data_IF_856487702710
#
_entry.id   IF_856487702710
#
_cell.length_a   1.000
_cell.length_b   1.000
_cell.length_c   1.000
_cell.angle_alpha   90.00
_cell.angle_beta   90.00
_cell.angle_gamma   90.00
#
_symmetry.space_group_name_H-M   'P 1'
#
loop_
_entity.id
_entity.type
_entity.pdbx_description
1 polymer ?
#
# COMPACT_ATOMS: atom_id res chain seq x y z
N UNK A 1 22.00 19.49 -11.03
CA UNK A 1 21.75 18.69 -10.06
C UNK A 1 19.78 19.08 -9.72
N UNK A 2 19.04 18.15 -9.94
CA UNK A 2 17.62 18.25 -9.99
C UNK A 2 17.03 17.28 -9.22
N UNK A 3 15.59 17.42 -8.98
CA UNK A 3 15.16 16.48 -8.71
C UNK A 3 13.71 16.34 -9.83
N UNK A 4 13.31 15.14 -10.16
CA UNK A 4 11.49 14.80 -10.97
C UNK A 4 10.75 14.76 -10.17
N UNK A 5 10.09 15.58 -9.70
CA UNK A 5 8.63 15.28 -8.82
C UNK A 5 7.64 14.53 -9.93
N UNK A 6 7.04 13.47 -9.75
CA UNK A 6 6.14 12.79 -10.04
C UNK A 6 4.61 12.85 -9.52
N UNK A 7 2.99 13.39 -9.78
CA UNK A 7 2.33 13.04 -9.24
C UNK A 7 1.20 12.01 -9.92
N UNK A 8 0.63 10.96 -9.04
CA UNK A 8 -0.15 10.53 -9.98
C UNK A 8 -1.84 10.61 -8.62
N UNK A 9 -2.81 11.11 -9.51
CA UNK A 9 -4.05 11.52 -9.41
C UNK A 9 -5.04 11.13 -9.84
N UNK A 10 -6.34 11.02 -9.62
CA UNK A 10 -7.05 10.58 -10.51
C UNK A 10 -7.86 12.17 -11.64
N UNK A 11 -8.21 11.98 -12.40
CA UNK A 11 -8.63 12.65 -13.21
C UNK A 11 -9.04 13.78 -12.94
N UNK A 12 -10.20 13.98 -11.98
CA UNK A 12 -10.93 15.02 -11.30
C UNK A 12 -10.30 15.97 -10.53
N UNK A 13 -9.03 15.35 -10.12
CA UNK A 13 -7.94 16.06 -9.21
C UNK A 13 -7.04 16.54 -9.95
N UNK A 14 -7.04 16.58 -11.05
CA UNK A 14 -5.88 17.23 -11.84
C UNK A 14 -5.49 18.67 -11.66
N UNK A 15 -6.65 19.45 -11.49
CA UNK A 15 -6.65 21.04 -11.36
C UNK A 15 -5.72 21.36 -10.15
N UNK A 16 -6.46 20.73 -9.03
CA UNK A 16 -5.98 20.65 -7.51
C UNK A 16 -4.50 20.55 -6.90
N UNK A 17 -3.66 19.08 -8.28
CA UNK A 17 -2.54 19.08 -8.03
C UNK A 17 -1.65 19.79 -8.49
N UNK A 18 -1.98 20.39 -10.33
CA UNK A 18 -0.93 21.32 -10.91
C UNK A 18 -1.13 22.80 -9.84
N UNK A 19 -2.46 23.01 -9.32
CA UNK A 19 -2.86 24.59 -8.35
C UNK A 19 -1.45 23.80 -7.35
N UNK A 20 -1.42 23.05 -6.47
CA UNK A 20 -0.42 22.64 -5.26
C UNK A 20 1.04 22.89 -5.86
N UNK A 21 1.25 22.10 -6.77
CA UNK A 21 2.66 22.02 -7.52
C UNK A 21 3.02 23.44 -8.20
N UNK A 22 2.33 24.10 -8.67
CA UNK A 22 2.72 25.99 -8.96
C UNK A 22 2.91 26.55 -7.42
N UNK A 23 2.15 26.54 -6.55
CA UNK A 23 2.11 27.00 -5.86
C UNK A 23 3.10 27.11 -4.87
N UNK A 24 3.86 25.46 -4.56
CA UNK A 24 4.58 25.08 -3.56
C UNK A 24 5.89 25.17 -4.24
N UNK A 25 5.91 24.69 -5.62
CA UNK A 25 7.25 24.69 -6.03
C UNK A 25 7.41 26.00 -7.22
N UNK A 26 8.75 26.05 -7.84
CA UNK A 26 9.47 27.13 -8.24
C UNK A 26 9.44 26.62 -9.98
N UNK A 27 8.37 25.58 -10.47
CA UNK A 27 8.11 25.16 -11.58
C UNK A 27 7.49 25.92 -12.33
N UNK A 28 7.69 26.30 -13.81
CA UNK A 28 6.94 27.14 -14.33
C UNK A 28 6.12 26.36 -15.60
N UNK A 29 5.95 24.95 -14.96
CA UNK A 29 5.60 24.27 -16.38
C UNK A 29 5.02 22.77 -15.45
N UNK A 30 4.00 22.15 -15.94
CA UNK A 30 3.53 20.95 -15.96
C UNK A 30 3.81 20.27 -17.01
N UNK A 31 4.30 18.63 -17.11
CA UNK A 31 3.97 17.73 -17.70
C UNK A 31 3.02 16.69 -17.76
N UNK A 32 1.88 16.66 -18.05
CA UNK A 32 0.55 15.75 -18.03
C UNK A 32 0.77 14.62 -18.71
N UNK A 33 0.18 13.28 -18.27
CA UNK A 33 -0.18 12.08 -19.10
C UNK A 33 -1.54 11.42 -18.17
N UNK A 34 -2.38 10.82 -19.49
CA UNK A 34 -3.25 9.98 -19.33
C UNK A 34 -3.03 8.55 -18.90
N UNK A 35 -2.85 7.73 -18.11
CA UNK A 35 -2.56 5.87 -18.09
C UNK A 35 -3.54 5.66 -17.39
N UNK A 36 -3.48 4.41 -18.75
CA UNK A 36 -4.55 3.12 -17.66
C UNK A 36 -3.78 2.65 -17.45
N UNK A 37 -4.84 2.09 -16.31
CA UNK A 37 -4.27 1.37 -15.45
C UNK A 37 -5.37 -0.56 -15.28
N UNK A 38 -4.88 -1.76 -15.73
CA UNK A 38 -5.32 -2.81 -14.65
C UNK A 38 -5.09 -3.48 -13.38
N UNK A 39 -6.02 -3.51 -12.62
CA UNK A 39 -5.99 -3.43 -11.14
C UNK A 39 -6.45 -4.83 -11.12
N UNK A 40 -6.11 -5.90 -9.86
CA UNK A 40 -6.44 -6.78 -9.35
C UNK A 40 -7.74 -6.83 -8.45
N UNK A 41 -9.01 -7.10 -7.87
CA UNK A 41 -9.65 -6.88 -6.88
C UNK A 41 -8.65 -7.07 -5.41
N UNK A 42 -8.92 -6.59 -4.48
CA UNK A 42 -8.15 -6.46 -3.46
C UNK A 42 -9.28 -6.31 -2.30
N UNK A 43 -8.91 -7.01 -1.08
CA UNK A 43 -9.40 -6.87 -0.01
C UNK A 43 -9.00 -6.31 1.20
N UNK A 44 -9.26 -5.75 2.63
CA UNK A 44 -7.87 -5.66 3.60
C UNK A 44 -8.66 -7.10 4.59
N UNK A 45 -7.87 -8.09 5.28
CA UNK A 45 -8.33 -8.85 6.17
C UNK A 45 -7.26 -8.08 7.25
N UNK A 46 -7.63 -9.26 8.43
CA UNK A 46 -7.20 -8.50 9.01
C UNK A 46 -7.40 -9.72 10.06
N UNK A 47 -5.75 -10.22 10.86
CA UNK A 47 -4.56 -11.67 10.87
C UNK A 47 -4.13 -11.07 12.55
N UNK A 48 -4.51 -12.04 13.71
CA UNK A 48 -3.99 -11.96 15.04
C UNK A 48 -2.71 -12.44 14.71
N UNK A 49 -1.46 -12.16 15.62
CA UNK A 49 -0.22 -12.34 15.39
C UNK A 49 0.37 -11.95 16.92
N UNK A 50 1.11 -13.01 17.15
CA UNK A 50 1.41 -12.56 18.79
C UNK A 50 1.68 -11.86 19.62
N UNK A 51 2.09 -11.18 18.63
CA UNK A 51 2.32 -9.18 18.67
C UNK A 51 1.35 -8.45 18.76
N UNK A 52 0.07 -8.58 18.37
CA UNK A 52 -1.10 -7.90 18.26
C UNK A 52 -1.90 -8.20 16.89
N UNK A 53 -2.66 -7.47 16.26
CA UNK A 53 -3.27 -7.29 15.33
C UNK A 53 -2.47 -6.94 14.07
N UNK A 54 -2.40 -7.60 12.79
CA UNK A 54 -2.21 -6.60 11.40
C UNK A 54 -3.20 -6.98 10.15
N UNK A 55 -3.35 -5.63 9.50
CA UNK A 55 -4.09 -5.82 8.34
C UNK A 55 -3.20 -6.30 7.09
N UNK A 56 -3.97 -7.38 6.36
CA UNK A 56 -3.48 -7.94 5.32
C UNK A 56 -3.99 -7.58 4.02
N UNK A 57 -3.29 -7.28 3.01
CA UNK A 57 -3.91 -7.00 1.75
C UNK A 57 -3.95 -7.90 0.82
N UNK A 58 -5.02 -8.65 0.59
CA UNK A 58 -5.10 -9.44 -0.17
C UNK A 58 -5.69 -9.23 -1.71
N UNK A 59 -4.89 -9.45 -2.33
CA UNK A 59 -5.36 -9.49 -3.63
C UNK A 59 -5.45 -10.97 -4.62
N UNK A 60 -7.13 -10.79 -5.55
CA UNK A 60 -7.57 -11.91 -5.93
C UNK A 60 -7.41 -11.51 -7.53
N UNK A 61 -7.52 -12.64 -8.56
CA UNK A 61 -8.14 -12.66 -9.48
C UNK A 61 -9.02 -12.80 -10.08
N UNK A 62 -9.92 -12.35 -11.39
CA UNK A 62 -11.25 -12.92 -11.81
C UNK A 62 -11.78 -13.96 -11.08
N UNK A 63 -11.21 -15.10 -11.39
CA UNK A 63 -11.61 -16.52 -10.78
C UNK A 63 -11.46 -16.54 -8.98
N UNK A 64 -11.10 -16.02 -8.79
CA UNK A 64 -11.05 -16.05 -6.78
C UNK A 64 -9.49 -16.42 -6.44
N UNK A 65 -8.70 -17.02 -7.13
CA UNK A 65 -7.57 -17.34 -7.29
C UNK A 65 -6.68 -16.20 -6.51
N UNK A 66 -6.19 -16.89 -5.28
CA UNK A 66 -5.14 -15.47 -4.74
C UNK A 66 -3.83 -14.91 -5.48
N UNK A 67 -3.56 -14.12 -5.48
CA UNK A 67 -2.52 -13.26 -6.23
C UNK A 67 -1.43 -13.09 -5.61
N UNK A 68 -1.70 -12.50 -4.35
CA UNK A 68 -0.55 -11.80 -3.58
C UNK A 68 -1.23 -11.88 -1.95
N UNK A 69 -0.73 -12.02 -0.80
CA UNK A 69 -1.21 -11.52 -0.19
C UNK A 69 -0.25 -10.49 0.79
N UNK A 70 0.16 -9.05 1.16
CA UNK A 70 1.08 -8.42 1.53
C UNK A 70 0.27 -7.86 2.89
N UNK A 71 1.02 -8.40 4.16
CA UNK A 71 0.90 -7.26 5.64
C UNK A 71 1.22 -5.88 5.42
N UNK A 72 0.51 -5.14 5.88
CA UNK A 72 0.78 -3.58 6.06
C UNK A 72 1.51 -3.21 6.88
N UNK A 73 2.41 -2.48 5.87
CA UNK A 73 3.89 -2.45 6.41
C UNK A 73 3.72 -1.22 8.14
N UNK A 74 2.60 -0.16 7.87
CA UNK A 74 2.37 0.32 9.00
C UNK A 74 2.24 -0.01 10.15
N UNK A 75 1.46 -1.31 10.22
CA UNK A 75 1.04 -2.04 11.04
C UNK A 75 2.27 -2.82 11.53
N UNK A 76 2.55 -3.44 10.83
CA UNK A 76 3.76 -4.39 10.90
C UNK A 76 5.05 -3.27 12.01
N UNK A 77 4.97 -2.47 11.32
CA UNK A 77 6.25 -1.32 11.94
C UNK A 77 5.26 -0.69 13.38
N UNK A 78 3.76 -0.41 13.39
CA UNK A 78 3.39 -0.11 14.55
C UNK A 78 3.98 -1.17 15.75
N UNK A 79 3.12 -2.23 15.50
CA UNK A 79 2.88 -3.46 16.42
C UNK A 79 5.00 -3.54 17.07
N UNK A 80 6.07 -4.01 15.95
CA UNK A 80 7.24 -3.98 15.81
C UNK A 80 7.76 -2.86 16.99
N UNK A 81 7.34 -1.72 16.92
CA UNK A 81 7.69 -0.77 17.82
C UNK A 81 7.34 -0.70 19.19
N UNK A 82 6.14 -1.82 19.22
CA UNK A 82 5.41 -1.96 20.69
C UNK A 82 6.21 -3.22 21.65
N UNK A 83 6.86 -3.77 20.85
CA UNK A 83 7.28 -4.66 21.61
C UNK A 83 8.56 -4.96 21.27
N UNK A 84 9.31 -4.23 20.62
CA UNK A 84 10.54 -4.41 20.59
C UNK A 84 11.02 -5.51 19.52
N UNK A 85 10.02 -5.87 18.29
CA UNK A 85 10.53 -6.74 17.52
C UNK A 85 10.44 -5.76 16.34
N UNK A 86 11.80 -6.89 15.45
CA UNK A 86 11.70 -5.85 13.94
C UNK A 86 10.50 -6.03 13.08
N UNK A 87 10.14 -5.32 12.10
CA UNK A 87 8.93 -5.25 11.58
C UNK A 87 8.63 -6.30 10.29
N UNK A 88 10.04 -6.77 9.99
CA UNK A 88 10.05 -8.37 9.29
C UNK A 88 9.87 -9.28 9.92
N UNK A 89 10.14 -9.58 11.27
CA UNK A 89 9.21 -10.73 11.93
C UNK A 89 7.48 -10.24 12.07
N UNK A 90 7.34 -9.07 12.63
CA UNK A 90 5.39 -9.33 12.65
C UNK A 90 4.93 -9.51 11.14
N UNK A 91 5.88 -9.08 10.15
CA UNK A 91 5.28 -9.29 8.83
C UNK A 91 5.40 -10.81 8.42
N UNK A 92 6.39 -11.37 8.67
CA UNK A 92 6.22 -13.01 8.77
C UNK A 92 5.25 -13.62 8.89
N UNK A 93 5.11 -13.10 10.87
CA UNK A 93 4.12 -14.11 11.41
C UNK A 93 2.66 -13.46 10.53
N UNK A 94 2.54 -11.97 10.41
CA UNK A 94 1.15 -11.70 10.26
C UNK A 94 0.77 -12.60 8.75
N UNK A 95 1.81 -13.15 7.21
CA UNK A 95 1.38 -13.52 6.44
C UNK A 95 1.68 -15.50 6.94
N UNK A 96 2.45 -15.80 7.74
CA UNK A 96 2.16 -17.36 8.62
C UNK A 96 0.40 -17.51 8.90
N UNK A 97 0.09 -16.71 9.71
CA UNK A 97 -1.06 -16.57 10.36
C UNK A 97 -2.26 -16.19 9.35
N UNK A 98 -2.18 -15.16 8.08
CA UNK A 98 -3.34 -15.48 7.19
C UNK A 98 -3.40 -16.82 6.35
N UNK A 99 -1.98 -17.80 6.13
CA UNK A 99 -2.08 -18.97 5.07
C UNK A 99 -2.94 -19.96 6.41
N UNK A 100 -2.25 -20.33 7.45
CA UNK A 100 -3.09 -20.99 8.66
C UNK A 100 -4.78 -20.64 9.09
N UNK A 101 -4.84 -19.42 8.39
CA UNK A 101 -6.64 -19.51 8.69
C UNK A 101 -7.21 -19.63 7.61
N UNK A 102 -6.44 -19.52 6.25
CA UNK A 102 -7.30 -19.24 5.10
C UNK A 102 -6.95 -20.74 4.35
N UNK A 103 -5.84 -21.65 4.56
CA UNK A 103 -5.53 -22.95 3.62
C UNK A 103 -5.52 -24.37 4.52
N UNK A 104 -6.35 -24.11 5.90
CA UNK A 104 -7.17 -25.21 6.39
C UNK A 104 -8.50 -25.35 6.37
#
# INVERSE_FOLDING_TARGET
PGVLLSVVCHPGRVAACEATMFRETTTLGIRRSRQQRSILAREIQTVETPYGTVRVKVASYKDGSIANVQPEYEDCTKVGRNHLVGWRDIHRLALQSWYHSNMN
#
